data_IF_229218953561
#
_entry.id   IF_229218953561
#
_cell.length_a   1.000
_cell.length_b   1.000
_cell.length_c   1.000
_cell.angle_alpha   90.00
_cell.angle_beta   90.00
_cell.angle_gamma   90.00
#
_symmetry.space_group_name_H-M   'P 1'
#
loop_
_entity.id
_entity.type
_entity.pdbx_description
1 polymer ?
#
# COMPACT_ATOMS: atom_id res chain seq x y z
N UNK A 1 -23.02 -21.35 -15.24
CA UNK A 1 -22.73 -20.42 -15.70
C UNK A 1 -23.14 -19.96 -16.13
N UNK A 2 -23.29 -19.78 -15.78
CA UNK A 2 -22.95 -19.44 -16.21
C UNK A 2 -22.90 -18.44 -16.30
N UNK A 3 -23.41 -18.37 -16.16
CA UNK A 3 -23.54 -17.10 -16.06
C UNK A 3 -23.18 -16.71 -16.38
N UNK A 4 -23.57 -16.27 -16.24
CA UNK A 4 -23.45 -15.72 -16.60
C UNK A 4 -23.28 -14.45 -16.70
N UNK A 5 -23.59 -14.85 -16.78
CA UNK A 5 -23.32 -14.21 -17.23
C UNK A 5 -23.13 -13.44 -17.05
N UNK A 6 -24.02 -12.90 -17.08
CA UNK A 6 -24.33 -12.27 -16.83
C UNK A 6 -24.06 -10.70 -16.94
N UNK A 7 -24.25 -10.94 -17.29
CA UNK A 7 -24.48 -10.21 -17.38
C UNK A 7 -24.10 -9.35 -17.18
N UNK A 8 -24.09 -9.31 -17.13
CA UNK A 8 -23.93 -8.39 -17.45
C UNK A 8 -23.45 -7.18 -17.29
N UNK A 9 -24.11 -7.59 -17.71
CA UNK A 9 -23.24 -6.51 -18.46
C UNK A 9 -23.58 -5.82 -17.84
N UNK A 10 -23.89 -5.45 -17.68
CA UNK A 10 -24.20 -4.57 -17.94
C UNK A 10 -23.96 -3.64 -17.30
N UNK A 11 -24.64 -3.40 -17.62
CA UNK A 11 -23.83 -2.12 -16.63
C UNK A 11 -22.58 -2.25 -16.51
N UNK A 12 -21.75 -2.18 -16.73
CA UNK A 12 -20.59 -2.07 -16.76
C UNK A 12 -20.92 -0.40 -16.94
N UNK A 13 -21.25 0.09 -17.06
CA UNK A 13 -20.57 1.29 -17.20
C UNK A 13 -20.29 1.78 -15.94
N UNK A 14 -21.62 2.32 -14.95
CA UNK A 14 -20.45 3.00 -13.68
C UNK A 14 -19.99 1.75 -12.70
N UNK A 15 -19.94 0.87 -13.57
CA UNK A 15 -19.09 0.30 -12.60
C UNK A 15 -17.42 0.45 -12.79
N UNK A 16 -17.55 0.60 -14.01
CA UNK A 16 -16.15 1.33 -14.23
C UNK A 16 -15.06 1.54 -12.96
N UNK A 17 -15.99 3.01 -12.44
CA UNK A 17 -15.11 3.58 -11.17
C UNK A 17 -14.53 2.01 -10.20
N UNK A 18 -15.93 1.30 -9.77
CA UNK A 18 -15.59 0.38 -9.09
C UNK A 18 -14.22 -0.22 -9.25
N UNK A 19 -14.33 -0.85 -10.65
CA UNK A 19 -13.27 -1.55 -10.82
C UNK A 19 -12.25 -1.10 -10.75
N UNK A 20 -11.73 0.51 -11.27
CA UNK A 20 -10.56 1.14 -10.48
C UNK A 20 -10.02 0.86 -9.29
N UNK A 21 -10.88 0.16 -8.68
CA UNK A 21 -10.24 -0.53 -6.97
C UNK A 21 -9.74 -1.49 -7.04
N UNK A 22 -8.31 -1.72 -6.98
CA UNK A 22 -7.57 -2.74 -7.38
C UNK A 22 -7.12 -3.00 -5.89
N UNK A 23 -7.13 -4.56 -5.75
CA UNK A 23 -6.89 -4.98 -4.21
C UNK A 23 -5.54 -5.59 -4.48
N UNK A 24 -4.59 -5.24 -3.27
CA UNK A 24 -3.46 -5.15 -3.38
C UNK A 24 -3.12 -6.34 -1.91
N UNK A 25 -2.44 -7.56 -2.87
CA UNK A 25 -2.21 -8.21 -1.83
C UNK A 25 -0.74 -8.18 -1.03
N UNK A 26 -0.35 -8.63 -0.19
CA UNK A 26 0.87 -8.27 0.47
C UNK A 26 1.22 -10.07 0.45
N UNK A 27 2.11 -10.46 -0.02
CA UNK A 27 2.48 -11.90 -0.42
C UNK A 27 4.28 -11.97 -0.11
N UNK A 28 4.98 -13.38 0.13
CA UNK A 28 6.11 -13.28 0.51
C UNK A 28 6.81 -13.10 -0.61
N UNK A 29 6.25 -13.51 -2.05
CA UNK A 29 6.91 -12.86 -3.33
C UNK A 29 6.58 -11.34 -2.88
N UNK A 30 5.54 -10.16 -2.63
CA UNK A 30 5.31 -8.67 -3.05
C UNK A 30 7.07 -8.50 -3.00
N UNK A 31 7.21 -7.04 -3.24
CA UNK A 31 8.21 -6.42 -3.10
C UNK A 31 7.35 -5.46 -2.62
N UNK A 32 7.81 -5.30 -1.31
CA UNK A 32 7.81 -4.06 -0.62
C UNK A 32 8.59 -3.16 -0.12
N UNK A 33 7.88 -1.84 -0.03
CA UNK A 33 9.35 -0.70 0.03
C UNK A 33 8.23 0.47 1.10
N UNK A 34 9.01 0.76 2.55
CA UNK A 34 8.70 1.27 3.16
C UNK A 34 9.53 2.92 3.08
N UNK A 35 8.50 3.76 2.97
CA UNK A 35 9.19 5.25 3.17
C UNK A 35 9.15 5.43 4.32
N UNK A 36 10.22 5.58 5.15
CA UNK A 36 9.94 5.68 6.69
C UNK A 36 11.03 6.70 7.09
N UNK A 37 10.74 7.21 8.77
CA UNK A 37 11.98 8.01 9.00
C UNK A 37 12.91 7.54 10.34
N UNK A 38 13.74 7.51 10.68
CA UNK A 38 14.53 7.27 11.63
C UNK A 38 13.76 7.34 13.22
N UNK A 39 12.86 8.43 13.76
CA UNK A 39 12.70 8.64 15.16
C UNK A 39 11.28 8.45 15.04
N UNK A 40 10.46 7.93 14.00
CA UNK A 40 8.74 8.15 13.92
C UNK A 40 8.36 6.81 14.30
N UNK A 41 8.13 6.42 15.74
CA UNK A 41 7.10 5.22 15.83
C UNK A 41 6.32 4.48 15.22
N UNK A 42 5.52 5.29 14.29
CA UNK A 42 4.83 4.42 13.54
C UNK A 42 5.63 4.08 12.56
N UNK A 43 6.56 4.48 12.02
CA UNK A 43 7.44 3.88 11.19
C UNK A 43 7.85 1.86 11.64
N UNK A 44 8.19 2.41 13.06
CA UNK A 44 8.82 1.68 13.60
C UNK A 44 7.72 -0.20 13.34
N UNK A 45 6.06 0.72 14.42
CA UNK A 45 5.28 -0.17 14.42
C UNK A 45 4.97 -0.64 13.03
N UNK A 46 4.80 -0.48 11.99
CA UNK A 46 4.69 -0.70 10.51
C UNK A 46 5.80 -1.79 9.99
N UNK A 47 7.03 -1.76 10.33
CA UNK A 47 8.19 -2.19 10.06
C UNK A 47 7.99 -3.96 11.02
N UNK A 48 7.60 -3.89 12.23
CA UNK A 48 7.42 -4.73 13.08
C UNK A 48 6.14 -5.34 12.87
N UNK A 49 5.01 -5.06 12.60
CA UNK A 49 4.20 -5.75 11.85
C UNK A 49 4.27 -6.72 10.60
N UNK A 50 5.39 -6.05 9.75
CA UNK A 50 5.41 -6.92 8.51
C UNK A 50 6.29 -7.84 9.10
N UNK A 51 7.05 -7.50 9.52
CA UNK A 51 8.13 -8.91 10.12
C UNK A 51 7.05 -10.21 10.95
N UNK A 52 6.37 -9.36 11.99
CA UNK A 52 5.48 -10.39 12.36
C UNK A 52 4.65 -11.14 11.05
N UNK A 53 4.67 -10.71 10.28
CA UNK A 53 4.06 -11.82 9.47
C UNK A 53 4.84 -12.28 8.49
N UNK A 54 6.16 -12.12 8.23
CA UNK A 54 7.34 -12.98 7.24
C UNK A 54 6.77 -12.28 6.40
N UNK A 55 7.07 -10.99 6.30
CA UNK A 55 7.07 -10.39 5.01
C UNK A 55 8.39 -9.57 4.98
N UNK A 56 9.22 -9.82 3.76
CA UNK A 56 9.99 -8.73 3.99
C UNK A 56 9.87 -7.53 2.98
N UNK A 57 10.96 -6.60 3.60
CA UNK A 57 10.29 -5.35 3.10
C UNK A 57 11.80 -4.21 2.74
N UNK A 58 12.12 -3.73 1.93
CA UNK A 58 12.76 -2.81 1.93
C UNK A 58 12.45 -1.22 2.17
N UNK A 59 13.51 -0.54 2.70
CA UNK A 59 13.02 1.24 3.24
C UNK A 59 13.47 2.09 2.54
N UNK A 60 12.96 3.22 2.75
CA UNK A 60 13.82 4.14 2.11
C UNK A 60 13.85 5.17 3.26
N UNK A 61 14.47 6.07 3.63
CA UNK A 61 14.63 7.14 4.40
C UNK A 61 14.27 8.63 3.94
N UNK A 62 13.36 9.00 4.49
CA UNK A 62 12.98 10.37 4.23
C UNK A 62 13.66 11.55 4.94
N UNK A 63 14.46 10.91 5.99
CA UNK A 63 14.78 11.62 7.12
C UNK A 63 16.37 12.66 6.38
N UNK A 64 16.33 13.90 6.41
CA UNK A 64 17.44 14.77 5.77
C UNK A 64 17.44 14.12 4.07
N UNK A 65 16.26 13.69 4.04
CA UNK A 65 16.84 13.51 1.96
C UNK A 65 15.17 14.34 1.80
N UNK A 66 15.36 15.81 1.05
CA UNK A 66 14.48 16.22 0.20
C UNK A 66 13.88 15.13 -0.92
N UNK A 67 15.02 14.81 -1.39
CA UNK A 67 14.47 13.91 -2.40
C UNK A 67 13.73 12.95 -2.05
N UNK A 68 14.19 12.40 -1.31
CA UNK A 68 12.91 10.94 -1.03
C UNK A 68 11.76 11.72 -0.43
N UNK A 69 11.75 12.55 0.13
CA UNK A 69 10.53 13.19 0.50
C UNK A 69 9.57 13.44 -0.75
N UNK A 70 10.24 14.48 -2.04
CA UNK A 70 9.10 14.32 -3.17
C UNK A 70 9.13 13.35 -4.07
N UNK A 71 10.04 12.40 -3.90
CA UNK A 71 9.43 11.35 -4.75
C UNK A 71 8.37 10.69 -4.12
N UNK A 72 8.19 10.55 -2.68
CA UNK A 72 7.26 10.01 -1.69
C UNK A 72 5.60 11.04 -1.91
N UNK A 73 6.28 12.40 -2.20
CA UNK A 73 4.76 12.83 -2.30
C UNK A 73 4.33 13.17 -3.40
N UNK A 74 5.25 12.86 -4.85
CA UNK A 74 4.64 12.53 -6.29
C UNK A 74 4.27 10.79 -6.03
N UNK A 75 4.49 9.93 -5.60
CA UNK A 75 3.84 8.35 -5.55
C UNK A 75 2.73 8.54 -4.80
N UNK A 76 2.56 9.43 -3.82
CA UNK A 76 1.01 9.15 -2.74
C UNK A 76 0.62 10.18 -3.21
N UNK A 77 0.38 10.91 -4.17
CA UNK A 77 -0.50 12.15 -4.46
C UNK A 77 -0.69 13.43 -3.44
N UNK A 78 0.90 13.80 -2.92
CA UNK A 78 1.01 14.69 -1.73
C UNK A 78 0.96 14.35 -0.55
N UNK A 79 1.44 13.06 -0.28
CA UNK A 79 1.73 12.81 0.94
C UNK A 79 3.17 12.96 1.42
N UNK A 80 3.19 13.62 2.57
CA UNK A 80 4.48 13.76 3.13
C UNK A 80 4.99 13.19 4.82
N UNK A 81 3.79 12.81 5.01
CA UNK A 81 3.86 11.86 6.40
C UNK A 81 4.52 10.64 6.20
N UNK A 82 4.80 9.46 7.28
CA UNK A 82 5.44 8.35 6.88
C UNK A 82 5.19 7.51 7.91
N UNK A 83 4.39 5.91 8.03
CA UNK A 83 5.17 5.66 7.13
C UNK A 83 4.15 5.43 5.51
N UNK A 84 5.27 5.51 4.48
CA UNK A 84 3.85 5.27 3.02
C UNK A 84 4.51 3.75 2.56
N UNK A 85 3.79 2.81 2.49
CA UNK A 85 4.00 1.56 1.88
C UNK A 85 3.82 1.46 0.79
N UNK A 86 4.83 0.83 -0.14
CA UNK A 86 4.19 0.50 -1.42
C UNK A 86 4.34 -1.01 -1.64
N UNK A 87 3.31 -1.82 -2.48
CA UNK A 87 3.35 -3.33 -2.90
C UNK A 87 3.77 -3.38 -4.25
N UNK A 88 4.77 -3.66 -4.68
CA UNK A 88 4.94 -3.94 -6.28
C UNK A 88 4.86 -2.30 -6.86
N UNK A 89 5.27 -1.85 -6.38
CA UNK A 89 5.31 -0.63 -6.82
C UNK A 89 3.96 0.28 -6.59
N UNK A 90 2.61 -0.52 -6.42
CA UNK A 90 1.76 0.24 -6.39
C UNK A 90 1.76 0.90 -4.95
N UNK A 91 1.00 2.20 -4.85
CA UNK A 91 0.67 2.74 -3.33
C UNK A 91 -0.04 2.15 -3.01
N UNK A 92 0.16 1.24 -1.46
CA UNK A 92 -0.77 0.75 -0.79
C UNK A 92 -1.25 1.65 0.44
N UNK A 93 -0.62 2.70 1.28
CA UNK A 93 -1.23 3.22 1.97
C UNK A 93 -0.13 3.42 3.46
N UNK A 94 -0.48 4.02 4.32
CA UNK A 94 0.07 3.59 5.85
C UNK A 94 0.25 3.15 6.92
N UNK A 95 0.50 2.89 7.96
CA UNK A 95 0.09 2.34 9.32
C UNK A 95 -1.37 1.75 9.70
N UNK A 96 -2.19 2.88 9.17
CA UNK A 96 -3.60 2.22 9.70
C UNK A 96 -3.77 1.72 8.81
N UNK A 97 -4.06 1.48 7.37
CA UNK A 97 -4.31 0.97 6.76
C UNK A 97 -3.38 -0.70 6.43
N UNK A 98 -1.97 -0.56 6.86
CA UNK A 98 -1.66 -2.32 7.09
C UNK A 98 -2.21 -2.68 8.28
N UNK A 99 -2.38 -1.98 9.26
CA UNK A 99 -3.31 -2.91 10.25
C UNK A 99 -4.89 -2.75 9.66
N UNK A 100 -5.17 -2.49 9.31
CA UNK A 100 -7.07 -2.60 8.79
C UNK A 100 -6.79 -3.97 7.71
N UNK A 101 -5.53 -4.22 6.82
CA UNK A 101 -5.56 -5.07 6.41
C UNK A 101 -4.81 -6.22 6.70
N UNK A 102 -4.07 -6.22 8.06
CA UNK A 102 -3.89 -7.92 8.36
C UNK A 102 -5.09 -8.29 9.74
N UNK A 103 -5.80 -7.24 10.13
CA UNK A 103 -7.05 -7.43 11.06
C UNK A 103 -8.26 -8.36 10.34
N UNK A 104 -8.30 -8.38 9.01
CA UNK A 104 -9.00 -9.30 8.50
C UNK A 104 -8.36 -10.29 8.08
N UNK A 105 -7.24 -10.84 8.19
CA UNK A 105 -6.34 -11.85 7.99
C UNK A 105 -6.29 -12.77 8.59
#
# INVERSE_FOLDING_TARGET
>A
MKKLIFTLMVCGLFAEKVESVEEINITQESKVLVYTNLFWTPCKEAKMLLQSRGIDYNTKLITFSKKSINEMAKKTGGKISVPQIFVDDKYFGGLLELKEYYKEK
#
